data_IF_362747414159
#
_entry.id   IF_362747414159
#
_cell.length_a   1.000
_cell.length_b   1.000
_cell.length_c   1.000
_cell.angle_alpha   90.00
_cell.angle_beta   90.00
_cell.angle_gamma   90.00
#
_symmetry.space_group_name_H-M   'P 1'
#
loop_
_entity.id
_entity.type
_entity.pdbx_description
1 polymer ?
#
# COMPACT_ATOMS: atom_id res chain seq x y z
N UNK A 1 -10.90 13.60 -0.16
CA UNK A 1 -10.55 13.12 -1.22
C UNK A 1 -8.94 13.10 -2.02
N UNK A 2 -8.43 12.93 -2.61
CA UNK A 2 -7.20 13.16 -3.10
C UNK A 2 -6.26 14.45 -2.23
N UNK A 3 -7.17 15.69 -2.63
CA UNK A 3 -6.69 16.93 -2.39
C UNK A 3 -6.57 16.82 -1.06
N UNK A 4 -7.18 15.97 0.15
CA UNK A 4 -6.54 15.54 1.70
C UNK A 4 -5.48 14.91 1.69
N UNK A 5 -4.99 14.05 0.83
CA UNK A 5 -3.80 13.59 0.91
C UNK A 5 -2.45 14.58 0.93
N UNK A 6 -2.57 14.85 -0.47
CA UNK A 6 -1.64 15.75 -0.91
C UNK A 6 -1.44 17.00 0.48
N UNK A 7 -2.82 17.97 1.04
CA UNK A 7 -2.51 18.82 1.84
C UNK A 7 -2.40 17.81 3.41
N UNK A 8 -2.71 16.76 3.59
CA UNK A 8 -2.58 16.51 5.15
C UNK A 8 -1.03 15.70 5.33
N UNK A 9 -0.76 14.89 4.55
CA UNK A 9 -0.07 13.85 4.54
C UNK A 9 1.31 13.36 3.66
N UNK A 10 0.92 14.54 2.48
CA UNK A 10 2.18 13.75 1.24
C UNK A 10 2.07 12.63 0.43
N UNK A 11 2.97 12.95 -0.15
CA UNK A 11 3.00 11.84 -1.98
C UNK A 11 4.45 11.23 -2.26
N UNK A 12 5.32 12.02 -1.66
CA UNK A 12 6.16 11.79 -1.99
C UNK A 12 7.38 10.68 -1.01
N UNK A 13 8.63 10.08 -1.90
CA UNK A 13 9.27 8.94 -0.60
C UNK A 13 9.68 10.10 0.25
N UNK A 14 9.68 9.60 1.34
CA UNK A 14 10.53 10.15 3.00
C UNK A 14 12.05 10.20 2.72
N UNK A 15 12.35 9.48 1.99
CA UNK A 15 14.18 8.71 1.89
C UNK A 15 14.47 8.23 3.33
N UNK A 16 13.86 7.80 4.17
CA UNK A 16 13.78 7.18 4.87
C UNK A 16 13.18 5.69 4.84
N UNK A 17 13.72 4.41 6.46
CA UNK A 17 12.99 3.47 6.23
C UNK A 17 11.30 3.62 6.82
N UNK A 18 10.74 2.55 6.07
CA UNK A 18 9.25 2.46 6.26
C UNK A 18 8.68 2.69 7.58
N UNK A 19 9.73 2.85 9.06
CA UNK A 19 9.03 2.77 10.07
C UNK A 19 9.57 3.62 10.86
N UNK A 20 10.24 4.67 10.33
CA UNK A 20 10.89 5.91 10.74
C UNK A 20 10.35 7.27 11.71
N UNK A 21 11.17 7.38 12.83
CA UNK A 21 10.69 8.02 13.62
C UNK A 21 11.24 9.73 13.03
N UNK A 22 12.49 9.36 12.87
CA UNK A 22 13.49 10.47 12.29
C UNK A 22 12.47 11.55 10.76
N UNK A 23 12.12 10.25 10.22
CA UNK A 23 11.51 10.80 9.02
C UNK A 23 10.49 12.08 9.98
N UNK A 24 9.09 11.61 10.92
CA UNK A 24 8.23 12.26 11.14
C UNK A 24 8.84 13.62 12.01
N UNK A 25 10.10 13.55 12.87
CA UNK A 25 10.70 14.64 13.51
C UNK A 25 11.10 15.85 12.47
N UNK A 26 11.78 15.31 10.99
CA UNK A 26 12.32 16.14 9.84
C UNK A 26 11.26 16.88 9.04
N UNK A 27 10.21 16.14 9.40
CA UNK A 27 9.00 16.85 8.32
C UNK A 27 8.01 17.33 9.33
N UNK A 28 7.91 17.03 10.56
CA UNK A 28 6.98 17.53 11.13
C UNK A 28 5.68 16.84 11.19
N UNK A 29 5.74 15.84 10.92
CA UNK A 29 4.97 14.51 10.06
C UNK A 29 4.07 15.00 9.11
N UNK A 30 4.41 16.03 8.46
CA UNK A 30 4.10 16.02 7.10
C UNK A 30 5.17 15.15 5.96
N UNK A 31 4.64 14.99 4.86
CA UNK A 31 5.51 14.23 3.76
C UNK A 31 5.47 12.64 4.53
N UNK A 32 4.95 12.26 4.99
CA UNK A 32 4.19 10.68 5.64
C UNK A 32 3.46 10.36 4.49
N UNK A 33 3.89 10.23 2.95
CA UNK A 33 2.87 9.34 2.05
C UNK A 33 2.12 8.14 2.89
N UNK A 34 1.23 7.65 2.64
CA UNK A 34 0.39 6.18 2.53
C UNK A 34 0.74 5.11 2.50
N UNK A 35 2.37 5.14 2.07
CA UNK A 35 2.98 3.75 1.90
C UNK A 35 3.80 3.40 2.89
N UNK A 36 3.88 4.28 3.54
CA UNK A 36 5.25 4.04 5.09
C UNK A 36 4.16 3.86 6.16
N UNK A 37 4.60 3.58 7.75
CA UNK A 37 3.66 2.88 9.06
C UNK A 37 3.38 4.15 9.47
N UNK A 38 3.79 5.55 9.56
CA UNK A 38 3.40 6.74 9.92
C UNK A 38 2.01 7.29 9.20
N UNK A 39 2.29 7.29 7.93
CA UNK A 39 1.22 7.58 6.92
C UNK A 39 0.32 6.68 6.85
N UNK A 40 0.23 5.31 6.71
CA UNK A 40 -0.62 4.26 6.53
C UNK A 40 -1.47 4.75 7.95
N UNK A 41 -0.94 4.82 8.89
CA UNK A 41 -1.65 5.18 10.28
C UNK A 41 -2.42 5.98 10.29
N UNK A 42 -2.06 7.28 9.90
CA UNK A 42 -2.91 8.83 9.82
C UNK A 42 -3.63 8.08 8.67
N UNK A 43 -3.80 7.45 7.80
CA UNK A 43 -4.66 6.98 6.55
C UNK A 43 -5.92 6.31 7.29
N UNK A 44 -5.29 5.60 7.89
CA UNK A 44 -6.55 4.86 9.13
C UNK A 44 -7.49 5.63 9.78
N UNK A 45 -6.86 6.80 10.22
CA UNK A 45 -7.35 7.56 11.37
C UNK A 45 -8.11 8.13 10.57
N UNK A 46 -8.31 8.72 8.88
CA UNK A 46 -8.87 9.65 8.11
C UNK A 46 -10.31 8.84 7.98
N UNK A 47 -10.70 7.86 8.64
CA UNK A 47 -11.90 7.04 7.83
C UNK A 47 -12.84 7.28 9.09
N UNK A 48 -13.92 7.88 8.94
CA UNK A 48 -15.14 8.60 9.87
C UNK A 48 -16.28 7.69 10.31
N UNK A 49 -16.21 6.98 10.95
CA UNK A 49 -17.15 6.28 11.38
C UNK A 49 -17.94 6.62 12.76
N UNK A 50 -19.15 5.93 13.79
CA UNK A 50 -19.64 6.41 14.69
C UNK A 50 -18.77 5.30 15.82
N UNK A 51 -18.10 3.90 15.15
CA UNK A 51 -17.42 2.94 16.49
C UNK A 51 -15.99 2.95 15.93
N UNK A 52 -15.75 2.12 16.48
CA UNK A 52 -14.20 1.06 16.37
C UNK A 52 -14.60 0.24 15.03
N UNK A 53 -15.98 -0.38 15.38
CA UNK A 53 -16.03 -1.58 14.47
C UNK A 53 -16.25 -1.25 13.18
N UNK A 54 -17.53 -0.41 12.65
CA UNK A 54 -17.41 0.90 12.11
C UNK A 54 -16.68 0.33 11.07
N UNK A 55 -15.57 1.64 11.44
CA UNK A 55 -14.21 2.20 10.86
C UNK A 55 -13.76 0.84 10.22
N UNK A 56 -13.28 -0.06 11.10
CA UNK A 56 -12.66 -1.26 10.63
C UNK A 56 -13.48 -2.09 10.14
N UNK A 57 -14.57 -2.45 9.99
CA UNK A 57 -15.78 -2.83 8.68
C UNK A 57 -15.69 -2.41 7.31
N UNK A 58 -15.50 -0.90 7.17
CA UNK A 58 -16.17 0.15 6.42
C UNK A 58 -14.25 -0.80 5.54
N UNK A 59 -13.35 -0.60 6.00
CA UNK A 59 -11.65 -0.33 5.55
C UNK A 59 -11.34 -2.02 5.55
N UNK A 60 -12.03 -2.96 6.12
CA UNK A 60 -11.67 -4.52 5.54
C UNK A 60 -12.95 -4.49 4.29
N UNK A 61 -14.20 -4.33 4.37
CA UNK A 61 -15.16 -4.36 3.18
C UNK A 61 -14.24 -3.73 1.74
N UNK A 62 -13.53 -3.17 1.97
CA UNK A 62 -12.77 -2.20 0.26
C UNK A 62 -11.76 -3.37 0.15
N UNK A 63 -11.05 -4.01 1.24
CA UNK A 63 -10.17 -4.53 0.94
C UNK A 63 -10.57 -5.86 0.09
N UNK A 64 -11.84 -6.48 0.82
CA UNK A 64 -12.74 -8.05 0.40
C UNK A 64 -12.94 -7.31 -0.82
N UNK A 65 -13.35 -6.52 -1.72
CA UNK A 65 -13.93 -5.77 -2.58
C UNK A 65 -12.80 -5.76 -3.69
N UNK A 66 -11.56 -5.49 -3.25
CA UNK A 66 -10.20 -5.70 -4.12
C UNK A 66 -9.78 -6.74 -4.08
N UNK A 67 -10.05 -7.61 -3.34
CA UNK A 67 -9.47 -9.35 -3.61
C UNK A 67 -10.56 -9.79 -4.34
N UNK A 68 -11.93 -9.50 -4.26
CA UNK A 68 -12.52 -10.48 -4.57
C UNK A 68 -13.48 -11.13 -3.94
N UNK A 69 -12.96 -11.46 -2.40
CA UNK A 69 -13.25 -12.13 -1.67
C UNK A 69 -13.47 -11.71 -0.26
N UNK A 70 -14.20 -12.23 0.65
CA UNK A 70 -13.67 -11.96 2.07
C UNK A 70 -12.54 -13.07 2.46
N UNK A 71 -11.41 -11.33 2.91
CA UNK A 71 -10.19 -12.04 3.59
C UNK A 71 -10.76 -12.76 5.29
N UNK A 72 -9.43 -13.62 5.90
CA UNK A 72 -9.80 -14.11 6.73
C UNK A 72 -9.00 -13.17 7.64
N UNK A 73 -9.53 -13.13 8.66
CA UNK A 73 -8.35 -12.55 10.04
C UNK A 73 -7.85 -13.70 10.55
N UNK A 74 -6.42 -13.46 10.76
CA UNK A 74 -5.49 -14.14 11.08
C UNK A 74 -5.48 -13.37 12.85
N UNK A 75 -6.05 -14.36 13.37
CA UNK A 75 -6.40 -13.79 15.23
C UNK A 75 -5.08 -13.59 15.45
N UNK A 76 -4.13 -15.01 15.70
CA UNK A 76 -2.92 -15.61 15.75
C UNK A 76 -1.72 -14.32 15.82
N UNK A 77 -1.78 -13.84 13.90
CA UNK A 77 -0.99 -12.74 13.76
C UNK A 77 -1.66 -11.91 14.36
N UNK A 78 -2.88 -11.21 14.31
CA UNK A 78 -3.45 -9.95 15.03
C UNK A 78 -2.95 -9.54 16.53
N UNK A 79 -2.84 -10.96 17.24
CA UNK A 79 -2.35 -10.73 19.13
C UNK A 79 -0.83 -10.52 18.87
N UNK A 80 -0.33 -11.66 18.21
CA UNK A 80 1.35 -11.39 18.23
C UNK A 80 1.80 -9.77 17.67
N UNK A 81 1.14 -9.46 16.70
CA UNK A 81 1.74 -7.51 16.21
C UNK A 81 1.07 -6.59 17.27
N UNK A 82 -0.13 -7.04 18.00
CA UNK A 82 -0.73 -6.23 18.93
C UNK A 82 0.40 -5.92 20.30
N UNK A 83 0.67 -7.13 20.71
CA UNK A 83 1.74 -7.39 21.56
C UNK A 83 3.43 -6.89 21.50
N UNK A 84 3.58 -6.66 20.25
CA UNK A 84 5.17 -5.83 19.87
C UNK A 84 4.69 -4.91 19.08
N UNK A 85 3.71 -3.93 18.71
CA UNK A 85 3.55 -2.77 18.06
C UNK A 85 3.63 -1.60 18.68
N UNK A 86 4.57 -1.14 19.44
CA UNK A 86 5.40 -0.17 20.29
C UNK A 86 5.81 0.59 19.32
N UNK A 87 6.44 0.59 18.54
CA UNK A 87 7.29 1.95 17.62
C UNK A 87 5.96 2.00 16.62
N UNK A 88 4.85 1.47 16.61
CA UNK A 88 3.48 1.72 15.51
C UNK A 88 2.77 2.57 16.52
N UNK A 89 2.35 2.70 17.65
CA UNK A 89 2.23 3.48 18.70
C UNK A 89 2.87 4.79 19.25
N UNK A 90 4.08 4.83 18.73
CA UNK A 90 5.27 5.54 19.49
C UNK A 90 4.82 6.36 17.94
N UNK A 91 4.87 5.95 16.71
CA UNK A 91 4.44 6.70 15.73
C UNK A 91 3.19 7.79 15.70
N UNK A 92 2.16 6.86 16.09
CA UNK A 92 0.52 7.54 16.02
C UNK A 92 1.02 8.86 16.67
N UNK A 93 1.35 8.01 18.32
CA UNK A 93 1.75 9.23 19.26
C UNK A 93 2.52 10.43 19.25
N UNK A 94 3.23 10.70 17.87
CA UNK A 94 4.13 11.44 17.44
C UNK A 94 3.58 12.07 16.26
N UNK A 95 2.78 11.26 15.44
CA UNK A 95 2.17 11.91 14.41
C UNK A 95 0.57 12.98 14.60
N UNK A 96 0.00 12.35 16.11
CA UNK A 96 -0.69 13.11 16.55
C UNK A 96 -0.39 14.13 17.51
N UNK A 97 0.75 14.88 17.70
CA UNK A 97 1.30 15.06 18.29
C UNK A 97 1.84 16.66 17.44
N UNK A 98 1.92 16.07 16.28
CA UNK A 98 2.25 16.98 14.96
C UNK A 98 1.06 17.39 14.33
N UNK A 99 -0.55 16.68 14.98
CA UNK A 99 -2.06 17.34 14.66
C UNK A 99 -2.10 16.50 13.33
N UNK A 100 -1.45 15.56 12.72
CA UNK A 100 -1.82 14.37 11.56
C UNK A 100 -3.06 13.33 11.85
N UNK A 101 -2.92 12.97 13.14
CA UNK A 101 -3.87 12.32 13.52
C UNK A 101 -5.19 12.94 14.36
N UNK A 102 -6.11 13.13 14.17
CA UNK A 102 -6.63 14.16 14.92
C UNK A 102 -7.60 13.58 15.85
N UNK A 103 -8.30 12.66 15.86
CA UNK A 103 -9.34 11.42 17.09
C UNK A 103 -8.00 10.73 17.86
N UNK A 104 -8.06 9.42 17.78
CA UNK A 104 -7.41 8.60 19.16
C UNK A 104 -6.42 7.49 18.11
N UNK A 105 -5.23 8.29 18.44
CA UNK A 105 -3.97 7.54 17.87
C UNK A 105 -3.79 5.95 17.94
N UNK A 106 -3.89 5.44 19.13
CA UNK A 106 -4.38 4.62 19.91
C UNK A 106 -5.40 3.61 18.78
N UNK A 107 -6.42 3.84 18.71
CA UNK A 107 -7.44 3.39 17.80
C UNK A 107 -7.25 3.08 16.61
N UNK A 108 -6.21 3.87 15.72
CA UNK A 108 -5.80 4.49 14.24
C UNK A 108 -4.72 3.23 14.06
N UNK A 109 -3.94 2.85 15.20
CA UNK A 109 -2.73 1.90 15.63
C UNK A 109 -3.48 0.57 15.36
N UNK A 110 -4.53 0.10 16.30
CA UNK A 110 -4.97 -1.09 16.50
C UNK A 110 -5.87 -1.42 15.48
N UNK A 111 -6.98 -0.44 14.56
CA UNK A 111 -7.32 -0.80 13.10
C UNK A 111 -6.19 -1.40 11.96
N UNK A 112 -5.22 -0.29 12.07
CA UNK A 112 -3.70 -0.30 11.32
C UNK A 112 -3.18 -2.11 11.40
N UNK A 113 -3.18 -2.26 12.60
CA UNK A 113 -2.44 -3.91 12.85
C UNK A 113 -3.32 -4.88 12.50
N UNK A 114 -5.00 -4.88 13.00
CA UNK A 114 -5.87 -5.98 12.80
C UNK A 114 -5.97 -6.01 10.97
N UNK A 115 -5.77 -5.23 10.42
CA UNK A 115 -5.77 -4.82 8.32
C UNK A 115 -4.59 -5.36 8.38
N UNK A 116 -3.55 -4.94 8.85
CA UNK A 116 -2.33 -6.08 8.39
C UNK A 116 -2.53 -7.82 8.94
N UNK A 117 -3.32 -7.92 9.69
CA UNK A 117 -3.09 -8.93 10.27
C UNK A 117 -4.62 -9.96 9.18
N UNK A 118 -4.92 -9.71 8.06
CA UNK A 118 -5.62 -9.84 6.69
C UNK A 118 -5.05 -11.23 5.56
N UNK A 119 -5.30 -12.14 5.82
CA UNK A 119 -4.75 -13.49 4.90
C UNK A 119 -4.84 -13.40 3.72
N UNK A 120 -3.85 -13.20 2.96
CA UNK A 120 -3.81 -12.84 1.43
C UNK A 120 -3.11 -13.99 0.73
N UNK A 121 -3.56 -14.56 -0.18
CA UNK A 121 -2.37 -14.79 -0.90
C UNK A 121 -2.07 -14.21 -2.37
N UNK A 122 -1.54 -15.07 -3.20
CA UNK A 122 -0.57 -14.49 -4.48
C UNK A 122 -2.07 -14.09 -5.20
N UNK A 123 -2.93 -14.76 -5.80
CA UNK A 123 -4.32 -14.74 -6.37
C UNK A 123 -5.14 -13.49 -5.78
N UNK A 124 -5.55 -13.28 -4.45
CA UNK A 124 -5.67 -11.86 -3.79
C UNK A 124 -5.37 -11.04 -4.23
N UNK A 125 -3.97 -10.93 -4.36
CA UNK A 125 -2.95 -9.50 -4.51
C UNK A 125 -2.98 -9.26 -6.09
N UNK A 126 -3.16 -10.15 -6.71
CA UNK A 126 -2.81 -9.88 -8.12
C UNK A 126 -4.30 -9.77 -8.54
N UNK A 127 -5.29 -10.55 -7.91
CA UNK A 127 -6.38 -9.25 -8.26
C UNK A 127 -6.56 -8.22 -7.83
N UNK A 128 -6.19 -7.79 -6.58
CA UNK A 128 -6.10 -6.37 -6.20
C UNK A 128 -5.27 -5.31 -7.07
N UNK A 129 -4.14 -5.66 -7.82
CA UNK A 129 -3.18 -5.33 -8.79
C UNK A 129 -4.32 -4.94 -10.23
N UNK A 130 -5.01 -5.80 -10.51
CA UNK A 130 -6.14 -6.18 -11.67
C UNK A 130 -6.94 -5.31 -11.57
N UNK A 131 -7.17 -4.80 -10.44
CA UNK A 131 -8.68 -3.85 -10.30
C UNK A 131 -7.91 -2.43 -10.33
N UNK A 132 -6.80 -2.42 -10.12
CA UNK A 132 -5.87 -0.54 -10.25
C UNK A 132 -5.72 -0.72 -11.98
N UNK A 133 -5.20 -2.07 -12.40
CA UNK A 133 -4.88 -2.21 -13.89
C UNK A 133 -6.00 -1.50 -14.76
N UNK A 134 -7.58 -1.80 -14.33
CA UNK A 134 -8.63 -2.03 -15.02
C UNK A 134 -9.40 -0.84 -14.30
N UNK A 135 -9.02 0.15 -14.12
CA UNK A 135 -9.37 1.48 -13.93
C UNK A 135 -10.23 1.72 -12.51
N UNK A 136 -10.04 0.71 -11.88
CA UNK A 136 -11.04 0.72 -9.95
C UNK A 136 -11.84 -0.57 -10.25
N UNK A 137 -12.06 -1.26 -11.10
CA UNK A 137 -13.39 -2.23 -11.38
C UNK A 137 -12.38 -3.62 -11.26
N UNK A 138 -13.09 -4.81 -10.13
CA UNK A 138 -12.40 -5.95 -9.63
C UNK A 138 -13.03 -6.60 -11.38
N UNK A 139 -11.63 -7.27 -11.58
CA UNK A 139 -11.47 -8.45 -13.04
C UNK A 139 -12.33 -9.29 -12.69
N UNK A 140 -12.38 -9.79 -11.50
CA UNK A 140 -13.24 -11.34 -11.12
C UNK A 140 -14.63 -11.15 -11.32
N UNK A 141 -15.14 -10.31 -10.57
CA UNK A 141 -16.46 -9.78 -9.68
C UNK A 141 -17.17 -9.07 -10.50
N UNK A 142 -16.58 -7.93 -11.58
CA UNK A 142 -17.34 -6.72 -12.13
C UNK A 142 -17.21 -5.57 -11.52
N UNK A 143 -17.17 -5.58 -10.10
CA UNK A 143 -17.56 -4.68 -8.92
C UNK A 143 -16.84 -3.36 -9.16
N UNK A 144 -17.26 -2.41 -9.57
CA UNK A 144 -16.49 -1.15 -9.36
C UNK A 144 -16.54 -0.70 -8.21
N UNK A 145 -14.67 -0.79 -7.14
CA UNK A 145 -14.42 -0.69 -6.12
C UNK A 145 -14.17 0.42 -6.27
N UNK A 146 -13.26 1.41 -6.70
CA UNK A 146 -12.66 2.67 -6.78
C UNK A 146 -13.31 3.37 -8.24
N UNK A 147 -13.51 4.81 -8.08
CA UNK A 147 -13.74 6.09 -8.97
C UNK A 147 -12.42 5.36 -9.95
N UNK A 148 -12.57 5.40 -11.11
CA UNK A 148 -11.23 5.36 -11.87
C UNK A 148 -10.41 6.52 -12.14
N UNK A 149 -10.96 8.31 -11.90
CA UNK A 149 -10.17 9.09 -11.81
C UNK A 149 -9.12 9.18 -10.41
N UNK A 150 -9.36 8.45 -8.88
CA UNK A 150 -8.72 8.39 -8.27
C UNK A 150 -7.61 7.27 -8.47
N UNK A 151 -7.53 6.42 -9.74
CA UNK A 151 -6.58 5.67 -9.81
C UNK A 151 -5.04 5.75 -10.30
N UNK A 152 -4.86 6.85 -10.84
CA UNK A 152 -3.68 7.72 -11.37
C UNK A 152 -2.73 7.60 -10.02
N UNK A 153 -3.51 8.56 -9.58
CA UNK A 153 -2.69 9.11 -8.16
C UNK A 153 -2.76 8.11 -7.03
N UNK A 154 -2.94 7.25 -7.33
CA UNK A 154 -3.14 5.66 -6.39
C UNK A 154 -1.54 5.31 -7.12
N UNK A 155 -1.73 4.90 -8.52
CA UNK A 155 -0.39 4.36 -9.34
C UNK A 155 0.74 5.35 -8.68
N UNK A 156 0.79 7.03 -9.02
CA UNK A 156 1.60 7.62 -9.06
C UNK A 156 2.12 7.72 -7.54
N UNK A 157 1.96 8.00 -6.47
CA UNK A 157 2.26 7.04 -5.30
C UNK A 157 3.03 5.72 -4.92
N UNK A 158 2.48 5.09 -5.43
CA UNK A 158 2.99 3.51 -5.83
C UNK A 158 4.21 3.40 -6.36
N UNK A 159 3.82 4.19 -7.70
CA UNK A 159 5.30 4.52 -8.03
C UNK A 159 6.97 5.09 -7.50
N UNK A 160 6.57 6.03 -6.60
CA UNK A 160 7.32 6.86 -6.21
C UNK A 160 7.80 6.19 -4.19
N UNK A 161 6.64 5.52 -3.92
CA UNK A 161 7.08 5.40 -2.53
C UNK A 161 6.84 3.70 -2.56
N UNK A 162 6.24 3.34 -2.78
CA UNK A 162 5.72 1.84 -3.22
C UNK A 162 6.70 0.25 -2.65
N UNK A 163 7.95 0.70 -2.79
CA UNK A 163 9.00 -0.22 -2.38
C UNK A 163 10.11 0.40 -1.69
N UNK A 164 9.47 1.11 -0.45
CA UNK A 164 9.94 1.68 0.65
C UNK A 164 11.47 2.62 -0.12
N UNK A 165 12.65 2.86 0.36
CA UNK A 165 13.66 2.97 0.00
C UNK A 165 14.39 2.74 -1.79
N UNK A 166 13.78 1.42 -1.92
CA UNK A 166 14.06 1.14 -3.11
C UNK A 166 13.18 1.20 -4.11
N UNK A 167 12.23 1.97 -4.03
CA UNK A 167 10.72 2.33 -4.84
C UNK A 167 11.63 3.03 -6.36
N UNK A 168 12.60 4.07 -6.10
CA UNK A 168 13.11 4.28 -7.61
C UNK A 168 13.57 3.41 -8.44
N UNK A 169 14.68 2.55 -7.58
CA UNK A 169 15.46 1.79 -8.54
C UNK A 169 14.19 0.37 -9.12
N UNK A 170 13.42 -0.01 -8.25
CA UNK A 170 12.37 -0.78 -8.46
C UNK A 170 11.82 -0.11 -9.83
N UNK A 171 11.71 0.93 -9.75
CA UNK A 171 10.55 1.86 -10.86
C UNK A 171 11.47 2.08 -12.45
N UNK A 172 12.31 2.27 -11.60
CA UNK A 172 14.00 2.33 -13.17
C UNK A 172 13.99 0.45 -13.75
N UNK A 173 13.78 -0.33 -12.82
CA UNK A 173 13.92 -1.37 -13.52
C UNK A 173 12.78 -2.08 -14.39
N UNK A 174 11.30 -1.84 -14.11
CA UNK A 174 10.30 -2.44 -14.50
C UNK A 174 9.52 -1.17 -15.17
N UNK A 175 9.27 -0.06 -14.68
CA UNK A 175 8.38 1.03 -15.21
C UNK A 175 6.98 0.53 -14.50
N UNK A 176 7.06 -0.43 -13.73
CA UNK A 176 6.08 -0.52 -13.01
C UNK A 176 5.62 0.16 -11.49
N UNK A 177 4.12 0.71 -11.19
CA UNK A 177 4.07 1.10 -10.10
C UNK A 177 3.80 -0.47 -9.32
N UNK A 178 4.11 -0.65 -7.33
CA UNK A 178 3.75 -1.34 -7.59
C UNK A 178 3.88 -1.09 -5.64
N UNK A 179 3.36 -2.25 -5.05
CA UNK A 179 3.67 -2.29 -3.70
C UNK A 179 3.90 -3.27 -2.77
N UNK A 180 4.83 -3.48 -2.11
CA UNK A 180 5.62 -4.34 -1.14
C UNK A 180 4.89 -4.81 0.45
N UNK A 181 5.08 -5.90 1.14
CA UNK A 181 4.99 -5.84 2.43
C UNK A 181 6.19 -6.72 2.57
N UNK A 182 6.10 -6.60 4.00
CA UNK A 182 7.29 -7.39 5.14
C UNK A 182 6.70 -8.99 5.28
N UNK A 183 5.62 -9.34 4.83
CA UNK A 183 5.08 -10.53 4.57
C UNK A 183 5.82 -11.31 3.46
N UNK A 184 6.44 -10.54 2.27
CA UNK A 184 7.18 -11.23 1.24
C UNK A 184 6.08 -11.02 -0.12
N UNK A 185 4.89 -10.38 0.05
CA UNK A 185 4.20 -10.12 -1.11
C UNK A 185 4.82 -8.92 -1.67
N UNK A 186 4.26 -9.18 -3.16
CA UNK A 186 4.81 -7.46 -3.89
C UNK A 186 3.51 -8.18 -4.77
N UNK A 187 3.06 -6.97 -5.07
CA UNK A 187 1.77 -6.57 -6.09
C UNK A 187 2.48 -5.11 -6.87
N UNK A 188 2.28 -5.39 -8.77
CA UNK A 188 2.23 -4.47 -9.28
C UNK A 188 1.60 -4.39 -10.87
N UNK A 189 1.55 -3.31 -11.01
CA UNK A 189 0.44 -2.81 -12.24
C UNK A 189 1.20 -2.61 -13.17
N UNK A 190 0.51 -2.97 -14.18
CA UNK A 190 1.32 -2.44 -15.72
C UNK A 190 -0.64 -2.17 -16.38
N UNK A 191 -0.75 -0.46 -16.14
CA UNK A 191 -2.04 0.08 -16.27
C UNK A 191 -2.38 -0.21 -17.66
N UNK A 192 -3.86 -0.50 -17.72
CA UNK A 192 -4.59 -1.15 -18.88
C UNK A 192 -4.48 -2.55 -19.53
N UNK A 193 -3.35 -3.11 -19.19
CA UNK A 193 -2.90 -4.26 -19.70
C UNK A 193 -3.03 -5.47 -18.31
N UNK A 194 -2.27 -5.80 -16.97
CA UNK A 194 -2.40 -6.52 -16.30
C UNK A 194 -2.18 -6.19 -15.15
N UNK A 195 -2.40 -6.74 -13.82
CA UNK A 195 -2.31 -7.06 -12.52
C UNK A 195 -1.27 -7.98 -11.70
N UNK A 196 -0.27 -7.91 -11.17
CA UNK A 196 0.98 -9.38 -11.18
C UNK A 196 1.20 -9.17 -9.96
N UNK A 197 1.43 -10.45 -9.08
CA UNK A 197 1.95 -10.31 -7.36
C UNK A 197 2.51 -11.70 -7.45
N UNK A 198 3.21 -11.98 -6.34
CA UNK A 198 4.29 -12.83 -6.11
C UNK A 198 4.41 -12.71 -4.45
N UNK A 199 4.32 -14.26 -3.94
CA UNK A 199 5.32 -14.16 -2.37
C UNK A 199 6.36 -15.07 -2.57
N UNK A 200 7.10 -13.95 -2.03
CA UNK A 200 8.22 -15.08 -1.39
C UNK A 200 9.11 -14.48 -0.18
N UNK A 201 9.23 -15.72 1.11
CA UNK A 201 9.82 -14.92 2.04
C UNK A 201 11.31 -14.33 2.68
N UNK A 202 12.94 -14.67 1.76
CA UNK A 202 13.47 -13.70 1.81
C UNK A 202 13.31 -12.47 1.33
N UNK A 203 13.07 -11.57 2.43
CA UNK A 203 13.82 -10.14 1.95
C UNK A 203 14.87 -9.08 1.92
N UNK A 204 14.93 -8.53 1.10
CA UNK A 204 16.94 -7.56 1.29
C UNK A 204 16.24 -6.54 2.03
N UNK A 205 17.44 -5.71 2.07
CA UNK A 205 17.67 -4.49 3.08
C UNK A 205 16.65 -3.53 3.44
N UNK A 206 16.15 -3.31 2.49
CA UNK A 206 15.49 -2.63 2.32
C UNK A 206 13.50 -2.91 2.43
N UNK A 207 13.01 -4.23 2.81
CA UNK A 207 12.20 -4.95 3.44
C UNK A 207 11.29 -5.54 2.45
N UNK A 208 12.39 -5.84 1.23
CA UNK A 208 11.16 -6.24 -0.07
C UNK A 208 11.41 -7.77 -0.31
N UNK A 209 10.60 -8.52 -0.96
CA UNK A 209 11.11 -10.02 -1.15
C UNK A 209 11.65 -9.94 -2.98
N UNK A 210 13.07 -10.76 -2.11
CA UNK A 210 14.09 -11.15 -3.50
C UNK A 210 13.14 -11.35 -4.32
N UNK A 211 12.69 -12.89 -4.27
CA UNK A 211 12.80 -13.37 -5.27
C UNK A 211 11.21 -12.91 -5.52
N UNK A 212 10.62 -12.45 -5.26
CA UNK A 212 8.86 -11.53 -5.61
C UNK A 212 8.92 -10.78 -7.06
N UNK A 213 10.54 -9.48 -6.41
CA UNK A 213 11.48 -8.62 -7.75
C UNK A 213 11.43 -9.78 -8.76
N UNK A 214 12.45 -10.50 -8.39
CA UNK A 214 12.71 -11.12 -10.11
C UNK A 214 11.94 -11.92 -11.09
N UNK A 215 10.86 -12.40 -9.86
CA UNK A 215 9.51 -13.11 -10.85
C UNK A 215 8.80 -11.83 -11.47
N UNK A 216 8.70 -11.25 -10.90
CA UNK A 216 7.45 -9.71 -11.41
C UNK A 216 7.98 -9.18 -12.87
N UNK A 217 9.76 -8.81 -12.56
CA UNK A 217 10.61 -8.06 -13.41
C UNK A 217 10.48 -8.87 -14.96
N UNK A 218 10.77 -10.37 -15.05
CA UNK A 218 11.10 -11.27 -15.80
C UNK A 218 9.75 -11.68 -16.51
N UNK A 219 8.54 -11.52 -15.90
CA UNK A 219 7.34 -12.19 -16.37
C UNK A 219 6.78 -10.86 -17.34
N UNK A 220 6.89 -9.77 -16.66
CA UNK A 220 6.06 -8.10 -16.86
C UNK A 220 7.13 -7.57 -17.90
N UNK A 221 8.39 -8.19 -18.10
CA UNK A 221 9.23 -8.65 -19.24
C UNK A 221 8.88 -8.89 -20.31
N UNK A 222 8.48 -10.50 -20.21
CA UNK A 222 8.10 -11.20 -21.21
C UNK A 222 6.51 -10.95 -22.16
N UNK A 223 5.73 -9.82 -21.25
CA UNK A 223 4.18 -9.52 -21.24
C UNK A 223 4.51 -8.52 -21.92
N UNK A 224 5.56 -7.57 -21.85
CA UNK A 224 5.39 -6.13 -22.73
C UNK A 224 5.46 -5.61 -21.45
N UNK A 225 5.24 -5.48 -19.96
CA UNK A 225 4.45 -4.91 -19.01
C UNK A 225 4.76 -3.37 -18.85
N UNK A 226 6.06 -3.18 -19.10
CA UNK A 226 6.45 -1.99 -18.88
C UNK A 226 5.54 -0.43 -19.82
N UNK A 227 5.36 0.46 -19.51
CA UNK A 227 4.23 1.17 -19.79
C UNK A 227 5.11 2.78 -20.30
N UNK A 228 6.62 2.15 -20.03
CA UNK A 228 7.55 3.46 -20.69
C UNK A 228 8.16 2.86 -22.26
N UNK A 229 7.67 1.51 -22.39
CA UNK A 229 8.20 0.94 -23.67
C UNK A 229 7.17 0.95 -24.73
N UNK A 230 7.54 2.35 -25.57
CA UNK A 230 6.90 2.38 -26.39
C UNK A 230 7.43 2.35 -28.18
N UNK A 231 6.79 2.65 -28.96
CA UNK A 231 7.07 1.99 -30.73
C UNK A 231 6.62 3.55 -30.52
N UNK A 232 8.04 4.21 -31.52
CA UNK A 232 8.08 5.19 -32.19
C UNK A 232 6.49 5.51 -33.41
N UNK A 233 6.07 6.87 -33.08
CA UNK A 233 4.78 6.67 -33.98
C UNK A 233 5.37 7.42 -35.42
N UNK A 234 5.15 6.24 -36.55
CA UNK A 234 5.47 6.47 -37.96
C UNK A 234 6.75 5.78 -38.61
N UNK A 235 6.41 4.32 -37.68
CA UNK A 235 7.84 3.43 -38.82
C UNK A 235 6.75 2.18 -39.42
#
# INVERSE_FOLDING_TARGET
>A
GTQSLVNGMGVDATGQVFNSIVAIEQYKGREMNPLVNPGAIAATSMIKGASYDEIYNEIATFYNDFAGRELPLHQDVYESEAATNQRNQALASLMHAYGLIEDNPEQATDIYTKLGSLGVNALDLATMAGTLANGGVNPRTGKKVMESENVPEVLAVMATAGLYDDAGKWLYRTGLPAKSGVGGGILAISPGKFGIAAISPPLDAAGNSVKAQLAIEAISNALGGNPYQVEPVGQ
#
